data_IF_434090019625
#
_entry.id   IF_434090019625
#
_cell.length_a   1.000
_cell.length_b   1.000
_cell.length_c   1.000
_cell.angle_alpha   90.00
_cell.angle_beta   90.00
_cell.angle_gamma   90.00
#
_symmetry.space_group_name_H-M   'P 1'
#
loop_
_entity.id
_entity.type
_entity.pdbx_description
1 polymer ?
#
# COMPACT_ATOMS: atom_id res chain seq x y z
N UNK A 1 -8.35 -42.82 24.10
CA UNK A 1 -7.21 -41.51 23.52
C UNK A 1 -6.38 -41.66 24.45
N UNK A 2 -5.15 -42.00 24.42
CA UNK A 2 -4.00 -42.00 25.17
C UNK A 2 -3.77 -40.96 26.56
N UNK A 3 -3.35 -41.44 27.94
CA UNK A 3 -2.71 -40.56 28.93
C UNK A 3 -1.85 -39.48 28.18
N UNK A 4 -0.72 -39.85 27.63
CA UNK A 4 0.07 -39.06 26.63
C UNK A 4 0.00 -38.78 26.03
N UNK A 5 -1.25 -39.29 24.59
CA UNK A 5 -1.89 -38.07 23.36
C UNK A 5 -2.82 -36.76 24.24
N UNK A 6 -2.84 -36.61 25.27
CA UNK A 6 -3.77 -35.79 25.82
C UNK A 6 -2.88 -34.93 26.69
N UNK A 7 -1.76 -34.88 27.25
CA UNK A 7 -0.58 -34.53 27.80
C UNK A 7 -0.08 -33.63 26.47
N UNK A 8 0.24 -33.99 25.04
CA UNK A 8 1.15 -33.82 24.08
C UNK A 8 -0.18 -32.50 23.64
N UNK A 9 -1.52 -32.84 23.59
CA UNK A 9 -2.26 -31.76 22.85
C UNK A 9 -2.46 -30.73 23.72
N UNK A 10 -2.27 -30.46 24.86
CA UNK A 10 -2.02 -29.63 25.78
C UNK A 10 -1.33 -28.66 26.00
N UNK A 11 -0.01 -29.31 25.59
CA UNK A 11 1.28 -28.32 25.19
C UNK A 11 1.56 -27.61 23.91
N UNK A 12 0.61 -28.65 23.31
CA UNK A 12 0.93 -27.98 21.62
C UNK A 12 -0.15 -26.50 22.27
N UNK A 13 -1.36 -26.56 22.79
CA UNK A 13 -2.45 -25.71 22.71
C UNK A 13 -2.11 -24.71 23.69
N UNK A 14 -1.30 -25.14 24.74
CA UNK A 14 -0.01 -23.65 25.62
C UNK A 14 0.90 -23.22 24.82
N UNK A 15 1.66 -23.43 23.69
CA UNK A 15 2.62 -22.95 22.63
C UNK A 15 1.74 -22.43 22.04
N UNK A 16 0.77 -22.69 21.44
CA UNK A 16 0.49 -22.24 19.82
C UNK A 16 -0.34 -20.19 20.72
N UNK A 17 -0.89 -20.46 21.95
CA UNK A 17 -2.11 -19.71 22.61
C UNK A 17 -0.58 -18.62 23.03
N UNK A 18 0.40 -19.36 23.37
CA UNK A 18 1.99 -18.48 24.43
C UNK A 18 2.31 -17.92 22.91
N UNK A 19 2.59 -18.47 22.16
CA UNK A 19 2.86 -17.43 20.79
C UNK A 19 2.13 -16.59 19.76
N UNK A 20 0.14 -16.49 20.37
CA UNK A 20 -0.21 -15.53 19.48
C UNK A 20 -0.13 -14.67 20.44
N UNK A 21 0.19 -14.82 21.82
CA UNK A 21 -0.36 -13.91 22.67
C UNK A 21 1.15 -12.81 22.74
N UNK A 22 2.29 -13.18 22.24
CA UNK A 22 4.04 -12.60 22.13
C UNK A 22 3.52 -11.80 21.15
N UNK A 23 3.09 -12.38 19.73
CA UNK A 23 2.59 -11.42 18.52
C UNK A 23 1.43 -10.11 18.85
N UNK A 24 0.22 -10.40 19.49
CA UNK A 24 -0.68 -9.70 19.30
C UNK A 24 -0.70 -8.68 20.98
N UNK A 25 -0.38 -9.09 21.86
CA UNK A 25 0.09 -8.04 23.36
C UNK A 25 1.14 -6.97 22.54
N UNK A 26 2.26 -6.90 22.09
CA UNK A 26 3.04 -5.90 21.83
C UNK A 26 1.93 -4.77 20.99
N UNK A 27 1.63 -5.64 19.88
CA UNK A 27 1.16 -4.18 18.53
C UNK A 27 -0.43 -4.06 19.14
N UNK A 28 -1.15 -4.61 20.08
CA UNK A 28 -2.61 -4.22 20.72
C UNK A 28 -1.97 -3.19 21.79
N UNK A 29 -0.44 -3.11 22.51
CA UNK A 29 0.06 -1.92 22.98
C UNK A 29 0.04 -1.08 22.53
N UNK A 30 0.66 -0.93 21.05
CA UNK A 30 1.79 0.03 20.47
C UNK A 30 0.20 0.92 20.09
N UNK A 31 -0.83 0.25 19.40
CA UNK A 31 -1.78 0.61 18.82
C UNK A 31 -2.83 1.62 19.53
N UNK A 32 -2.93 1.37 21.23
CA UNK A 32 -3.86 1.49 22.09
C UNK A 32 -3.14 2.91 22.35
N UNK A 33 -1.64 3.27 22.30
CA UNK A 33 -0.98 4.01 22.54
C UNK A 33 -0.98 5.36 21.55
N UNK A 34 -1.42 5.23 20.67
CA UNK A 34 -1.00 6.04 19.50
C UNK A 34 -2.30 6.66 19.35
N UNK A 35 -2.91 7.71 19.05
CA UNK A 35 -3.76 8.85 18.65
C UNK A 35 -4.06 8.06 17.62
N UNK A 36 -5.42 8.43 17.13
CA UNK A 36 -6.20 8.51 15.94
C UNK A 36 -4.86 9.62 14.55
N UNK A 37 -4.25 10.10 15.25
CA UNK A 37 -3.54 10.87 14.07
C UNK A 37 -2.00 10.01 13.81
N UNK A 38 -1.80 9.42 15.06
CA UNK A 38 -0.54 8.57 14.69
C UNK A 38 -0.78 7.38 13.98
N UNK A 39 -1.95 6.65 14.48
CA UNK A 39 -2.33 5.76 13.81
C UNK A 39 -2.45 5.62 12.29
N UNK A 40 -2.91 7.34 11.71
CA UNK A 40 -3.29 7.40 10.53
C UNK A 40 -1.82 7.27 10.03
N UNK A 41 -0.52 8.18 10.31
CA UNK A 41 0.68 8.22 9.91
C UNK A 41 1.28 6.87 10.06
N UNK A 42 1.15 6.04 10.79
CA UNK A 42 1.85 4.74 11.04
C UNK A 42 1.22 3.92 10.08
N UNK A 43 0.26 3.70 9.30
CA UNK A 43 -0.62 3.23 8.56
C UNK A 43 -0.84 3.62 7.42
N UNK A 44 -0.34 4.74 6.94
CA UNK A 44 0.31 5.69 5.70
C UNK A 44 1.49 4.70 5.48
N UNK A 45 2.65 5.42 6.15
CA UNK A 45 3.67 4.64 6.13
C UNK A 45 4.14 3.30 6.09
N UNK A 46 3.20 2.30 6.79
CA UNK A 46 3.02 1.02 6.40
C UNK A 46 2.82 0.17 4.96
N UNK A 47 1.88 1.31 4.43
CA UNK A 47 1.33 1.27 3.04
C UNK A 47 2.22 1.48 2.44
N UNK A 48 2.84 2.98 1.95
CA UNK A 48 4.28 3.11 0.97
C UNK A 48 5.15 2.51 1.00
N UNK A 49 5.49 1.71 2.34
CA UNK A 49 6.81 1.13 2.21
C UNK A 49 5.89 -0.26 1.37
N UNK A 50 5.25 -0.86 2.02
CA UNK A 50 4.33 -2.31 0.93
C UNK A 50 4.61 -2.16 -0.31
N UNK A 51 3.93 -0.84 -1.00
CA UNK A 51 4.20 -1.24 -2.03
C UNK A 51 5.56 -0.19 -2.95
N UNK A 52 6.20 0.31 -2.26
CA UNK A 52 7.76 0.68 -2.63
C UNK A 52 8.61 -1.35 -2.82
N UNK A 53 8.38 -2.23 -2.03
CA UNK A 53 8.77 -3.25 -1.83
C UNK A 53 8.30 -4.12 -3.39
N UNK A 54 7.13 -3.50 -3.07
CA UNK A 54 6.12 -4.36 -4.13
C UNK A 54 6.30 -4.47 -5.77
N UNK A 55 7.00 -2.70 -5.38
CA UNK A 55 7.50 -2.03 -6.98
C UNK A 55 8.81 -2.75 -7.58
N UNK A 56 9.93 -2.78 -6.50
CA UNK A 56 11.25 -3.69 -6.11
C UNK A 56 11.40 -4.73 -6.67
N UNK A 57 10.27 -5.75 -6.20
CA UNK A 57 9.95 -6.93 -6.58
C UNK A 57 9.36 -7.17 -8.40
N UNK A 58 8.66 -6.08 -8.98
CA UNK A 58 8.24 -6.14 -9.90
C UNK A 58 6.38 -6.92 -9.86
N UNK A 59 6.55 -6.82 -8.44
CA UNK A 59 4.76 -7.03 -8.29
C UNK A 59 3.68 -5.96 -8.13
N UNK A 60 4.54 -4.64 -8.51
CA UNK A 60 3.48 -3.53 -8.65
C UNK A 60 4.19 -2.81 -9.93
N UNK A 61 3.00 -2.73 -10.73
CA UNK A 61 3.17 -1.96 -12.37
C UNK A 61 2.43 -0.50 -12.60
N UNK A 62 2.38 0.24 -11.32
CA UNK A 62 1.90 1.97 -11.35
C UNK A 62 3.23 2.38 -11.58
N UNK A 63 3.01 3.43 -12.99
CA UNK A 63 4.02 4.11 -13.69
C UNK A 63 3.69 6.13 -12.41
N UNK A 64 2.91 5.84 -11.48
CA UNK A 64 2.78 7.51 -11.43
C UNK A 64 3.19 7.65 -10.03
N UNK A 65 4.35 8.46 -9.71
CA UNK A 65 4.80 9.18 -7.90
C UNK A 65 3.55 9.95 -7.51
N UNK A 66 3.42 10.14 -6.65
CA UNK A 66 3.25 8.91 -5.62
C UNK A 66 2.62 7.17 -5.49
N UNK A 67 3.04 6.44 -5.76
CA UNK A 67 2.91 5.08 -5.42
C UNK A 67 0.89 4.93 -5.44
N UNK A 68 0.26 4.63 -6.64
CA UNK A 68 -1.06 4.64 -6.23
C UNK A 68 -1.36 3.41 -5.67
N UNK A 69 -2.10 4.09 -4.55
CA UNK A 69 -2.21 2.99 -3.58
C UNK A 69 -3.71 2.47 -3.55
N UNK A 70 -4.79 2.87 -5.18
CA UNK A 70 -5.80 2.00 -5.14
C UNK A 70 -5.00 0.90 -5.96
N UNK A 71 -3.93 0.66 -6.54
CA UNK A 71 -3.45 -0.46 -7.47
C UNK A 71 -3.50 -1.64 -6.12
N UNK A 72 -3.07 -1.00 -5.22
CA UNK A 72 -2.71 -1.99 -3.99
C UNK A 72 -3.69 -2.65 -3.32
N UNK A 73 -5.06 -1.64 -3.47
CA UNK A 73 -6.42 -2.65 -2.36
C UNK A 73 -6.36 -3.59 -2.82
N UNK A 74 -7.48 -4.12 -2.73
CA UNK A 74 -8.02 -5.32 -2.98
C UNK A 74 -8.64 -5.62 -4.12
N UNK A 75 -9.24 -6.75 -4.78
CA UNK A 75 -9.58 -6.84 -6.33
C UNK A 75 -10.78 -6.12 -6.51
N UNK A 76 -10.64 -4.87 -7.78
CA UNK A 76 -11.39 -4.01 -7.88
C UNK A 76 -11.26 -4.16 -9.55
N UNK A 77 -11.77 -2.72 -10.29
CA UNK A 77 -11.77 -2.90 -11.42
C UNK A 77 -10.67 -2.21 -12.27
N UNK A 78 -9.58 -1.80 -11.83
CA UNK A 78 -8.49 -0.87 -12.33
C UNK A 78 -7.11 -2.15 -11.69
N UNK A 79 -7.17 -3.11 -11.25
CA UNK A 79 -6.24 -4.67 -10.97
C UNK A 79 -6.93 -5.36 -11.56
N UNK A 80 -7.68 -5.59 -12.36
CA UNK A 80 -8.33 -6.90 -12.65
C UNK A 80 -8.85 -7.75 -11.71
N UNK A 81 -9.10 -7.53 -10.87
CA UNK A 81 -9.44 -8.48 -9.64
C UNK A 81 -8.27 -8.51 -8.82
N UNK A 82 -7.12 -8.54 -8.81
CA UNK A 82 -5.58 -8.86 -8.19
C UNK A 82 -5.12 -7.62 -7.66
N UNK A 83 -4.87 -7.28 -6.34
CA UNK A 83 -4.06 -6.95 -5.80
C UNK A 83 -2.66 -6.69 -6.42
N UNK A 84 -2.37 -5.29 -6.40
CA UNK A 84 -0.81 -5.04 -6.59
C UNK A 84 -0.84 -5.10 -8.24
N UNK A 85 -1.44 -5.15 -9.21
CA UNK A 85 -1.72 -5.80 -10.69
C UNK A 85 -1.90 -4.68 -11.66
N UNK A 86 -2.38 -3.91 -11.27
CA UNK A 86 -2.64 -2.59 -11.51
C UNK A 86 -2.06 -2.16 -12.87
N UNK A 87 -2.19 -1.44 -14.24
CA UNK A 87 -1.45 -1.18 -15.40
C UNK A 87 -1.72 -0.01 -15.78
N UNK A 88 -1.68 1.56 -15.29
CA UNK A 88 -2.46 2.93 -15.55
C UNK A 88 -2.27 3.20 -16.94
N UNK A 89 -1.02 2.84 -16.95
CA UNK A 89 -0.36 3.06 -18.63
C UNK A 89 -1.07 2.35 -19.78
N UNK A 90 -1.21 0.74 -19.64
CA UNK A 90 -2.32 0.01 -20.19
C UNK A 90 -4.01 0.17 -20.09
N UNK A 91 -4.25 0.81 -19.13
CA UNK A 91 -5.96 1.37 -19.07
C UNK A 91 -5.83 2.71 -19.98
N UNK A 92 -4.89 3.42 -19.65
CA UNK A 92 -4.91 4.46 -20.75
C UNK A 92 -4.89 4.26 -22.13
N UNK A 93 -3.76 3.58 -22.35
CA UNK A 93 -3.61 2.96 -24.20
C UNK A 93 -4.62 2.14 -24.60
N UNK A 94 -5.62 2.14 -23.76
CA UNK A 94 -6.90 0.79 -24.22
C UNK A 94 -8.11 2.14 -24.39
N UNK A 95 -7.53 3.70 -24.06
CA UNK A 95 -8.81 4.13 -23.74
C UNK A 95 -9.81 3.64 -22.63
N UNK A 96 -9.36 3.03 -22.05
CA UNK A 96 -10.37 2.59 -20.35
C UNK A 96 -10.15 3.28 -19.72
N UNK A 97 -10.99 3.28 -18.55
CA UNK A 97 -11.28 4.23 -17.79
C UNK A 97 -10.12 4.48 -16.56
N UNK A 98 -8.91 4.77 -15.93
CA UNK A 98 -8.22 4.76 -15.43
C UNK A 98 -8.65 5.15 -13.91
N UNK A 99 -7.66 4.36 -13.17
CA UNK A 99 -8.52 4.76 -11.77
C UNK A 99 -8.16 6.98 -10.91
N UNK A 100 -9.23 7.34 -10.35
CA UNK A 100 -9.05 8.46 -9.70
C UNK A 100 -7.43 9.02 -9.71
N UNK A 101 -6.53 8.24 -9.06
CA UNK A 101 -5.07 8.85 -8.91
C UNK A 101 -4.31 8.35 -9.97
N UNK A 102 -4.30 7.80 -11.19
CA UNK A 102 -3.93 7.90 -12.39
C UNK A 102 -4.49 9.03 -13.12
N UNK A 103 -5.90 8.94 -13.34
CA UNK A 103 -6.27 10.21 -13.69
C UNK A 103 -5.86 11.30 -13.31
N UNK A 104 -5.95 12.20 -12.18
CA UNK A 104 -5.09 13.10 -11.74
C UNK A 104 -3.73 13.75 -11.90
N UNK A 105 -2.80 12.15 -11.83
CA UNK A 105 -1.37 12.12 -12.55
C UNK A 105 -1.02 12.36 -13.97
N UNK A 106 -2.42 11.98 -14.77
CA UNK A 106 -2.22 12.69 -15.94
C UNK A 106 -2.59 14.33 -16.15
N UNK A 107 -3.63 14.86 -15.05
CA UNK A 107 -4.03 16.40 -15.49
C UNK A 107 -2.46 16.99 -15.36
N UNK A 108 -2.04 16.50 -14.12
CA UNK A 108 -0.13 16.92 -14.20
C UNK A 108 0.62 17.13 -15.17
N UNK A 109 0.56 16.33 -16.32
CA UNK A 109 1.40 16.00 -16.86
C UNK A 109 1.13 16.70 -18.41
N UNK A 110 -0.23 17.09 -18.31
CA UNK A 110 -0.67 18.12 -20.17
C UNK A 110 -0.12 19.25 -19.63
N UNK A 111 0.74 20.13 -18.76
CA UNK A 111 1.42 21.21 -18.22
C UNK A 111 2.53 21.17 -19.12
N UNK A 112 3.37 20.36 -19.22
CA UNK A 112 4.90 20.41 -20.21
C UNK A 112 4.57 19.86 -21.69
N UNK A 113 4.15 20.95 -22.44
CA UNK A 113 4.38 21.13 -23.31
C UNK A 113 5.54 22.70 -23.23
N UNK A 114 6.83 22.26 -22.70
CA UNK A 114 8.05 22.59 -21.76
C UNK A 114 8.09 24.33 -22.95
N UNK A 115 9.01 24.80 -21.74
CA UNK A 115 9.78 26.01 -22.30
C UNK A 115 11.33 25.58 -21.82
N UNK A 116 11.90 25.95 -22.74
CA UNK A 116 13.64 25.55 -22.29
C UNK A 116 13.89 26.20 -20.78
N UNK A 117 14.66 25.34 -20.47
CA UNK A 117 15.60 25.50 -18.73
C UNK A 117 15.99 26.68 -18.64
N UNK A 118 15.66 27.71 -17.86
CA UNK A 118 16.14 28.77 -17.22
C UNK A 118 15.85 28.60 -15.88
N UNK A 119 16.76 28.74 -14.94
CA UNK A 119 17.69 28.00 -13.78
C UNK A 119 16.98 29.33 -13.23
N UNK A 120 15.85 28.99 -12.63
CA UNK A 120 15.02 30.03 -11.70
C UNK A 120 13.25 30.22 -11.77
N UNK A 121 13.03 29.01 -10.18
CA UNK A 121 12.34 28.95 -9.45
C UNK A 121 11.67 27.54 -9.36
N UNK A 122 11.72 27.31 -8.35
CA UNK A 122 11.74 25.90 -7.32
C UNK A 122 10.74 25.04 -8.18
N UNK A 123 10.75 23.45 -9.22
CA UNK A 123 9.78 23.24 -9.10
C UNK A 123 8.11 22.95 -8.51
N UNK A 124 7.04 23.26 -8.52
CA UNK A 124 6.08 23.14 -7.64
C UNK A 124 5.81 21.49 -8.06
N UNK A 125 6.48 20.76 -6.45
CA UNK A 125 5.98 19.52 -6.55
C UNK A 125 4.88 19.09 -6.66
N UNK A 126 3.88 18.41 -7.62
CA UNK A 126 2.68 18.08 -7.35
C UNK A 126 2.26 17.36 -6.30
N UNK A 127 2.14 17.76 -5.02
CA UNK A 127 1.89 17.54 -3.95
C UNK A 127 0.89 17.07 -4.08
N UNK A 128 0.42 15.64 -4.52
CA UNK A 128 -0.81 14.42 -4.86
C UNK A 128 -1.56 14.69 -3.04
N UNK A 129 -2.40 15.86 -2.75
CA UNK A 129 -3.35 15.58 -1.51
C UNK A 129 -3.89 14.39 -1.65
N UNK A 130 -3.58 13.26 -0.80
CA UNK A 130 -4.84 11.93 -0.48
C UNK A 130 -5.27 12.28 0.41
N UNK A 131 -6.83 13.15 0.14
CA UNK A 131 -7.26 13.03 1.40
C UNK A 131 -8.19 12.38 1.14
#
# INVERSE_FOLDING_TARGET
MNKQSLILIIITLIAVTSLAALVIFPNYFIYRFMGPEGMHEHMTKVREYGIHMAGERGEYNCCIEPDCTMCYSEGNKWNYGKAGTCACDDFIARGEEPCPQCARALDCSSDEEGPEHDGSEDPEVCVIDLE
#
